data_IF_077551182138
#
_entry.id   IF_077551182138
#
_cell.length_a   1.000
_cell.length_b   1.000
_cell.length_c   1.000
_cell.angle_alpha   90.00
_cell.angle_beta   90.00
_cell.angle_gamma   90.00
#
_symmetry.space_group_name_H-M   'P 1'
#
loop_
_entity.id
_entity.type
_entity.pdbx_description
1 polymer ?
#
# COMPACT_ATOMS: atom_id res chain seq x y z
N UNK A 1 -7.91 -13.83 5.18
CA UNK A 1 -7.09 -13.22 4.93
C UNK A 1 -6.48 -12.04 4.76
N UNK A 2 -4.82 -12.07 4.23
CA UNK A 2 -4.04 -11.15 4.93
C UNK A 2 -4.25 -9.92 3.88
N UNK A 3 -4.82 -8.60 4.63
CA UNK A 3 -4.77 -7.48 3.53
C UNK A 3 -3.47 -7.12 2.93
N UNK A 4 -2.32 -7.36 3.73
CA UNK A 4 -1.33 -7.05 3.33
C UNK A 4 -0.88 -7.45 2.17
N UNK A 5 -1.06 -8.91 2.45
CA UNK A 5 -0.42 -10.25 1.13
C UNK A 5 -1.24 -10.02 -0.45
N UNK A 6 -2.97 -9.22 0.14
CA UNK A 6 -3.70 -8.83 -0.85
C UNK A 6 -3.10 -7.85 -2.00
N UNK A 7 -2.88 -6.81 -1.16
CA UNK A 7 -2.26 -5.64 -1.82
C UNK A 7 -0.84 -5.11 -2.25
N UNK A 8 0.05 -6.64 -1.88
CA UNK A 8 1.29 -7.05 -2.75
C UNK A 8 0.83 -7.34 -4.07
N UNK A 9 -0.04 -8.32 -4.27
CA UNK A 9 -0.33 -9.08 -5.20
C UNK A 9 -0.92 -8.09 -6.02
N UNK A 10 -1.77 -7.00 -5.49
CA UNK A 10 -2.35 -6.02 -6.76
C UNK A 10 -1.10 -5.42 -6.77
N UNK A 11 -0.58 -4.85 -6.31
CA UNK A 11 0.53 -4.09 -6.53
C UNK A 11 1.27 -4.98 -8.14
N UNK A 12 1.90 -6.18 -7.80
CA UNK A 12 2.62 -6.66 -8.93
C UNK A 12 1.69 -7.08 -9.91
N UNK A 13 0.55 -7.46 -9.76
CA UNK A 13 -0.67 -7.53 -11.14
C UNK A 13 -0.63 -5.66 -11.85
N UNK A 14 -0.08 -5.32 -11.43
CA UNK A 14 0.39 -3.81 -11.98
C UNK A 14 -1.53 -2.83 -11.36
N UNK A 15 -2.50 -3.45 -10.69
CA UNK A 15 -3.70 -2.50 -10.74
C UNK A 15 -3.19 -1.34 -9.80
N UNK A 16 -2.29 -1.27 -8.76
CA UNK A 16 -1.67 -0.09 -8.13
C UNK A 16 -0.25 0.37 -8.96
N UNK A 17 -0.57 1.21 -10.19
CA UNK A 17 1.27 2.10 -10.29
C UNK A 17 1.65 2.72 -10.01
N UNK A 18 0.91 3.80 -9.43
CA UNK A 18 1.86 5.02 -8.29
C UNK A 18 1.01 5.21 -7.39
N UNK A 19 -0.14 5.32 -7.08
CA UNK A 19 -0.98 5.81 -5.83
C UNK A 19 -2.20 4.89 -5.62
N UNK A 20 -1.87 4.21 -3.95
CA UNK A 20 -3.07 3.86 -3.71
C UNK A 20 -4.25 4.33 -2.86
N UNK A 21 -5.20 3.56 -3.01
CA UNK A 21 -6.58 4.73 -2.47
C UNK A 21 -6.12 4.87 -0.88
N UNK A 22 -7.32 5.42 -0.43
CA UNK A 22 -6.90 5.88 1.07
C UNK A 22 -7.23 4.92 1.65
N UNK A 23 -6.93 4.90 3.06
CA UNK A 23 -6.91 3.87 4.14
C UNK A 23 -8.28 3.31 4.07
N UNK A 24 -9.04 4.05 4.61
CA UNK A 24 -10.37 4.08 4.60
C UNK A 24 -11.20 3.68 3.43
N UNK A 25 -11.00 3.98 2.34
CA UNK A 25 -11.64 3.52 1.35
C UNK A 25 -10.77 1.66 0.90
N UNK A 26 -10.04 1.81 1.85
CA UNK A 26 -9.14 0.14 1.59
C UNK A 26 -10.45 -0.75 2.47
N UNK A 27 -10.37 -0.24 3.44
CA UNK A 27 -10.75 -0.93 4.74
C UNK A 27 -12.27 -1.53 4.37
N UNK A 28 -13.02 0.20 3.90
CA UNK A 28 -14.47 -0.66 3.17
C UNK A 28 -14.78 -1.60 2.35
N UNK A 29 -13.66 -1.58 1.15
CA UNK A 29 -13.41 -2.27 0.43
C UNK A 29 -13.02 -3.67 0.54
N UNK A 30 -12.51 -4.07 1.47
CA UNK A 30 -11.81 -5.17 2.22
C UNK A 30 -12.54 -5.59 2.92
N UNK A 31 -13.97 -4.96 4.17
CA UNK A 31 -14.78 -4.88 5.27
C UNK A 31 -14.34 -5.17 6.13
N UNK A 32 -12.69 -4.75 6.46
CA UNK A 32 -12.38 -4.68 7.45
C UNK A 32 -11.88 -3.50 8.29
N UNK A 33 -11.81 -3.30 9.61
CA UNK A 33 -11.57 -2.47 10.66
C UNK A 33 -10.91 -1.28 9.79
N UNK A 34 -10.63 -0.35 9.87
CA UNK A 34 -9.61 0.55 9.44
C UNK A 34 -7.93 0.50 10.51
N UNK A 35 -7.93 -0.37 12.08
CA UNK A 35 -6.95 -0.24 12.37
C UNK A 35 -6.15 -1.71 11.63
N UNK A 36 -7.04 -2.38 10.67
CA UNK A 36 -6.66 -3.52 10.16
C UNK A 36 -5.52 -3.30 9.04
N UNK A 37 -6.57 -1.97 8.03
CA UNK A 37 -5.61 -2.21 6.98
C UNK A 37 -4.38 -1.10 7.60
N UNK A 38 -4.46 0.23 8.50
CA UNK A 38 -3.50 0.69 8.70
C UNK A 38 -2.28 -0.03 9.23
N UNK A 39 -2.79 -1.34 10.05
CA UNK A 39 -1.44 -2.80 10.49
C UNK A 39 -0.44 -3.22 8.78
N UNK A 40 -1.02 -3.22 8.16
CA UNK A 40 -0.92 -3.58 7.04
C UNK A 40 -0.26 -2.73 5.77
N UNK A 41 -0.50 -1.62 6.38
CA UNK A 41 0.26 -0.56 5.57
C UNK A 41 1.49 -0.47 6.22
N UNK A 42 1.35 -0.48 7.74
CA UNK A 42 2.84 -0.51 8.10
C UNK A 42 3.80 -1.16 7.93
N UNK A 43 3.32 -2.80 7.81
CA UNK A 43 3.77 -4.13 7.16
C UNK A 43 4.62 -3.58 6.09
N UNK A 44 3.85 -3.03 4.76
CA UNK A 44 4.19 -3.00 3.68
C UNK A 44 5.28 -1.78 3.12
N UNK A 45 4.77 -0.68 4.41
CA UNK A 45 6.34 0.16 4.35
C UNK A 45 7.67 -0.49 4.73
N UNK A 46 7.38 -1.03 6.05
CA UNK A 46 8.53 -1.70 6.66
C UNK A 46 9.19 -2.63 6.02
N UNK A 47 8.97 -3.10 4.78
CA UNK A 47 9.35 -3.82 3.52
C UNK A 47 9.67 -2.84 2.33
N UNK A 48 9.57 -1.68 2.16
CA UNK A 48 9.99 -0.96 1.34
C UNK A 48 8.85 -0.87 0.04
N UNK A 49 7.79 -1.39 0.57
CA UNK A 49 6.91 -1.57 -1.23
C UNK A 49 5.96 -0.44 -0.86
N UNK A 50 5.62 0.54 -0.47
CA UNK A 50 5.02 1.37 -0.67
C UNK A 50 5.69 2.59 0.48
N UNK A 51 5.10 3.91 -0.07
CA UNK A 51 5.93 5.31 0.29
C UNK A 51 4.61 6.19 1.32
N UNK A 52 4.10 6.63 2.17
CA UNK A 52 3.82 7.56 2.57
C UNK A 52 4.71 8.92 2.49
N UNK A 53 3.29 9.91 1.67
CA UNK A 53 3.87 10.90 1.99
C UNK A 53 3.19 12.17 2.59
N UNK A 54 3.23 12.66 3.11
CA UNK A 54 2.17 13.42 4.22
C UNK A 54 1.33 14.57 3.73
N UNK A 55 0.03 14.46 3.44
CA UNK A 55 -0.38 15.52 2.82
C UNK A 55 -0.64 15.27 1.48
N UNK A 56 -0.18 14.27 0.78
CA UNK A 56 -0.29 13.34 -0.53
C UNK A 56 -1.05 12.17 -0.60
N UNK A 57 -0.60 11.32 0.15
CA UNK A 57 -1.28 9.95 0.09
C UNK A 57 0.04 8.62 0.37
N UNK A 58 -0.26 7.69 0.11
CA UNK A 58 0.32 6.98 -0.06
C UNK A 58 0.82 6.34 -1.35
N UNK A 59 1.95 6.20 -1.34
CA UNK A 59 2.59 5.45 -3.16
C UNK A 59 3.23 4.11 -3.23
N UNK A 60 2.93 3.79 -4.15
CA UNK A 60 4.00 2.16 -4.50
C UNK A 60 5.58 2.93 -4.94
N UNK A 61 5.80 1.66 -4.22
CA UNK A 61 8.02 2.25 -4.00
C UNK A 61 8.61 1.69 -5.17
N UNK A 62 7.70 0.66 -6.00
CA UNK A 62 8.73 -0.14 -6.93
C UNK A 62 8.76 1.18 -7.37
N UNK A 63 8.38 2.31 -8.32
CA UNK A 63 8.73 2.95 -9.33
C UNK A 63 9.70 4.00 -9.10
N UNK A 64 10.64 3.57 -7.97
CA UNK A 64 11.92 4.38 -7.55
C UNK A 64 12.86 3.87 -8.59
N UNK A 65 12.27 2.79 -9.06
CA UNK A 65 13.39 1.66 -9.51
C UNK A 65 14.42 1.46 -9.09
N UNK A 66 15.52 1.26 -9.63
CA UNK A 66 16.85 0.29 -9.01
C UNK A 66 16.94 1.21 -8.05
N UNK A 67 17.39 2.38 -7.24
CA UNK A 67 17.89 3.11 -7.08
C UNK A 67 19.17 3.31 -7.35
N UNK A 68 19.15 4.32 -7.88
CA UNK A 68 20.45 4.30 -8.02
C UNK A 68 21.26 4.42 -6.95
N UNK A 69 20.87 4.62 -6.23
CA UNK A 69 21.35 5.21 -4.80
C UNK A 69 21.87 5.51 -4.56
#
# INVERSE_FOLDING_TARGET
MQVADNIVMRIEAGEFTHKLPAERALATEYGVAYQTVRRAMKVLRGRGLIITRQGRGTFVARDRGPEPS
#
